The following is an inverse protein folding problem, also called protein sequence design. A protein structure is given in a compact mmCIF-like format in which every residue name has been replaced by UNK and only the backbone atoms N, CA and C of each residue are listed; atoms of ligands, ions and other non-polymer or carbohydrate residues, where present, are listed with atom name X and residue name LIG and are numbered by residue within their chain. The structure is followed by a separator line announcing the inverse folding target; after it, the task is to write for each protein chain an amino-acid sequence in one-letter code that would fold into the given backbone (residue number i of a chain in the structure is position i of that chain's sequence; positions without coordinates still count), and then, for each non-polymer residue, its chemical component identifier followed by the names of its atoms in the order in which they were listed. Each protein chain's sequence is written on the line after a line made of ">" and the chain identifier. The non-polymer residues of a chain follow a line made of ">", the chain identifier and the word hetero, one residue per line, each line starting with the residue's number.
data_IF_154319436481
#
_entry.id   IF_154319436481
#
_cell.length_a   1.000
_cell.length_b   1.000
_cell.length_c   1.000
_cell.angle_alpha   90.00
_cell.angle_beta   90.00
_cell.angle_gamma   90.00
#
_symmetry.space_group_name_H-M   'P 1'
#
loop_
_entity.id
_entity.type
_entity.pdbx_description
1 polymer ?
#
# COMPACT_ATOMS: atom_id res chain seq x y z
N UNK A 1 -6.18 40.44 -6.59
CA UNK A 1 -7.82 41.35 -6.87
C UNK A 1 -6.92 42.43 -5.79
N UNK A 2 -6.97 43.56 -6.67
CA UNK A 2 -6.18 44.75 -5.26
C UNK A 2 -7.43 45.62 -4.45
N UNK A 3 -9.12 45.83 -5.05
CA UNK A 3 -10.22 46.51 -4.48
C UNK A 3 -10.26 45.45 -2.87
N UNK A 4 -10.23 44.20 -2.89
CA UNK A 4 -10.75 43.42 -2.06
C UNK A 4 -9.92 43.37 -0.80
N UNK A 5 -8.55 43.27 -0.78
CA UNK A 5 -7.33 43.40 -0.37
C UNK A 5 -7.73 44.88 0.62
N UNK A 6 -7.87 45.52 -0.38
CA UNK A 6 -8.02 46.97 1.00
C UNK A 6 -9.11 47.00 1.94
N UNK A 7 -10.34 46.27 1.00
CA UNK A 7 -11.46 46.51 2.16
C UNK A 7 -11.29 45.22 3.27
N UNK A 8 -10.43 44.15 2.98
CA UNK A 8 -10.51 42.78 4.25
C UNK A 8 -9.61 44.14 5.41
N UNK A 9 -7.94 44.53 4.66
CA UNK A 9 -7.46 45.20 5.32
C UNK A 9 -8.07 46.27 6.40
N UNK A 10 -8.54 47.07 6.16
CA UNK A 10 -9.53 48.47 6.09
C UNK A 10 -10.90 48.35 7.71
N UNK A 11 -11.22 46.90 7.41
CA UNK A 11 -12.71 46.30 8.20
C UNK A 11 -11.90 45.01 8.95
N UNK A 12 -10.92 44.23 8.96
CA UNK A 12 -10.38 42.80 9.50
C UNK A 12 -10.87 43.07 11.37
N UNK A 13 -11.07 44.37 11.86
CA UNK A 13 -10.95 44.64 12.79
C UNK A 13 -12.19 44.39 13.52
N UNK A 14 -12.99 44.33 12.81
CA UNK A 14 -14.89 44.30 13.05
C UNK A 14 -14.69 42.84 12.90
N UNK A 15 -14.60 41.83 12.57
CA UNK A 15 -14.73 41.02 12.03
C UNK A 15 -14.37 39.52 12.97
N UNK A 16 -15.71 39.28 13.50
CA UNK A 16 -15.60 38.14 14.75
C UNK A 16 -14.94 36.89 13.90
N UNK A 17 -13.75 36.05 14.86
CA UNK A 17 -12.90 34.61 14.65
C UNK A 17 -13.80 34.31 14.69
N UNK A 18 -14.31 33.18 13.89
CA UNK A 18 -15.02 31.44 14.29
C UNK A 18 -13.98 30.39 13.25
N UNK A 19 -13.61 29.98 14.39
CA UNK A 19 -12.66 28.72 13.92
C UNK A 19 -13.03 27.74 13.52
N UNK A 20 -12.03 27.59 12.43
CA UNK A 20 -12.62 26.43 11.35
C UNK A 20 -12.57 25.32 12.02
N UNK A 21 -13.40 24.36 11.76
CA UNK A 21 -13.56 22.99 12.40
C UNK A 21 -13.31 22.31 11.13
N UNK A 22 -12.98 21.30 10.75
CA UNK A 22 -13.30 19.93 10.00
C UNK A 22 -14.83 19.06 9.67
N UNK A 23 -15.04 19.29 8.63
CA UNK A 23 -16.12 18.36 8.90
C UNK A 23 -15.91 16.73 9.12
N UNK A 24 -16.80 16.18 9.85
CA UNK A 24 -16.84 14.98 9.96
C UNK A 24 -16.37 13.53 8.73
N UNK A 25 -16.30 14.21 7.80
CA UNK A 25 -16.18 13.36 6.37
C UNK A 25 -14.88 14.23 5.73
N UNK A 26 -14.42 14.67 6.59
CA UNK A 26 -13.02 15.66 5.62
C UNK A 26 -11.99 15.18 6.71
N UNK A 27 -10.87 13.87 5.79
CA UNK A 27 -9.50 13.52 6.52
C UNK A 27 -8.55 14.27 5.87
N UNK A 28 -7.49 14.54 6.48
CA UNK A 28 -6.04 15.24 6.55
C UNK A 28 -5.30 14.37 6.05
N UNK A 29 -4.49 14.45 5.01
CA UNK A 29 -4.07 13.02 4.16
C UNK A 29 -2.02 13.73 3.83
N UNK A 30 -0.94 13.08 4.69
CA UNK A 30 0.32 13.47 3.79
C UNK A 30 0.15 12.91 2.03
N UNK A 31 0.51 14.04 1.54
CA UNK A 31 0.74 13.65 0.28
C UNK A 31 1.97 14.19 -0.23
N UNK A 32 2.38 13.95 -1.48
CA UNK A 32 3.72 14.54 -2.48
C UNK A 32 2.88 15.49 -3.18
N UNK A 33 3.61 16.92 -2.87
CA UNK A 33 3.26 17.54 -3.25
C UNK A 33 3.59 18.12 -5.23
N UNK A 34 4.12 16.96 -5.61
CA UNK A 34 4.58 17.32 -7.16
C UNK A 34 3.27 15.97 -7.93
N UNK A 35 3.27 14.95 -7.06
CA UNK A 35 2.47 13.69 -7.87
C UNK A 35 0.95 13.59 -7.29
N UNK A 36 0.88 14.24 -6.38
CA UNK A 36 -0.80 14.08 -5.25
C UNK A 36 -0.59 12.98 -4.75
N UNK A 37 0.65 11.79 -4.91
CA UNK A 37 -0.28 10.53 -4.31
C UNK A 37 0.71 10.23 -2.75
N UNK A 38 -0.18 10.19 -1.99
CA UNK A 38 -0.24 9.60 -0.51
C UNK A 38 1.05 9.27 -0.11
N UNK A 39 2.23 9.81 1.00
CA UNK A 39 3.39 9.57 1.68
C UNK A 39 3.02 8.46 2.64
N UNK A 40 3.72 7.52 2.87
CA UNK A 40 3.44 6.94 4.22
C UNK A 40 4.62 7.28 4.85
N UNK A 41 5.76 7.90 4.89
CA UNK A 41 6.97 8.38 5.70
C UNK A 41 7.18 9.68 5.41
N UNK A 42 7.77 10.15 6.67
CA UNK A 42 7.97 11.54 6.54
C UNK A 42 7.16 12.35 7.40
N UNK A 43 7.52 13.89 7.37
CA UNK A 43 6.28 14.50 8.24
C UNK A 43 6.44 16.43 7.52
N UNK A 44 5.12 16.66 7.34
CA UNK A 44 4.99 17.77 6.60
C UNK A 44 5.85 18.96 7.33
N UNK A 45 6.68 19.69 6.49
CA UNK A 45 7.35 20.66 6.76
C UNK A 45 6.52 22.17 7.14
N UNK A 46 7.34 23.56 7.74
CA UNK A 46 6.60 24.67 7.28
C UNK A 46 7.22 25.55 5.99
N UNK A 47 8.53 25.02 5.53
CA UNK A 47 8.91 25.27 4.34
C UNK A 47 7.65 25.23 2.60
N UNK A 48 7.51 26.75 2.63
CA UNK A 48 6.82 26.53 1.46
C UNK A 48 7.32 25.99 0.10
N UNK A 49 8.53 25.51 0.08
CA UNK A 49 8.80 24.21 -1.00
C UNK A 49 8.95 22.37 0.20
N UNK A 50 8.26 22.56 0.88
CA UNK A 50 7.86 21.12 1.17
C UNK A 50 7.53 20.42 0.28
N UNK A 51 8.25 19.02 0.25
CA UNK A 51 8.00 18.31 -1.07
C UNK A 51 6.40 17.73 -0.10
N UNK A 52 7.23 17.17 1.03
CA UNK A 52 5.52 16.67 1.43
C UNK A 52 4.69 17.38 2.09
N UNK A 53 3.02 17.40 1.96
CA UNK A 53 2.06 18.40 2.40
C UNK A 53 0.90 18.10 3.26
N UNK A 54 0.43 18.61 4.05
CA UNK A 54 -1.37 18.05 4.22
C UNK A 54 -2.11 18.63 3.27
N UNK A 55 -2.63 17.70 3.08
CA UNK A 55 -4.05 17.70 2.15
C UNK A 55 -5.23 17.69 2.56
N UNK A 56 -6.56 18.22 2.04
CA UNK A 56 -7.46 17.97 2.81
C UNK A 56 -8.96 16.98 1.99
N UNK A 57 -9.02 16.01 2.27
CA UNK A 57 -9.59 14.80 1.02
C UNK A 57 -10.99 14.31 1.67
N UNK A 58 -11.80 14.40 1.09
CA UNK A 58 -13.30 14.02 1.55
C UNK A 58 -12.88 12.64 1.46
N UNK A 59 -13.66 11.89 2.83
CA UNK A 59 -13.62 10.23 2.84
C UNK A 59 -13.84 9.56 1.46
N UNK A 60 -15.09 9.70 0.69
CA UNK A 60 -15.08 9.09 -0.32
C UNK A 60 -14.37 9.08 -1.78
N UNK A 61 -13.47 10.41 -1.93
CA UNK A 61 -12.69 10.56 -2.84
C UNK A 61 -11.13 10.09 -2.55
N UNK A 62 -11.36 9.36 -1.31
CA UNK A 62 -9.28 8.85 -1.21
C UNK A 62 -9.24 7.04 -2.40
N UNK A 63 -8.22 7.28 -2.85
CA UNK A 63 -8.01 5.89 -3.33
C UNK A 63 -8.15 4.56 -1.93
N UNK A 64 -9.42 4.39 -1.82
CA UNK A 64 -9.84 3.12 -1.25
C UNK A 64 -8.54 2.31 -1.41
N UNK A 65 -8.00 1.82 0.21
CA UNK A 65 -7.00 0.93 0.24
C UNK A 65 -7.56 -0.78 -0.51
N UNK A 66 -7.14 -0.72 -1.32
CA UNK A 66 -7.85 -2.02 -1.99
C UNK A 66 -6.47 -2.94 -1.54
N UNK A 67 -6.28 -3.93 -0.88
CA UNK A 67 -6.07 -5.15 -1.04
C UNK A 67 -6.11 -5.97 -2.25
N UNK A 68 -6.85 -5.20 -3.17
CA UNK A 68 -6.84 -5.58 -4.40
C UNK A 68 -6.50 -5.92 -5.72
N UNK A 69 -5.07 -5.45 -5.79
CA UNK A 69 -4.01 -5.12 -7.00
C UNK A 69 -3.15 -6.22 -6.57
N UNK A 70 -2.57 -6.03 -5.53
CA UNK A 70 -1.17 -6.99 -4.83
C UNK A 70 -1.71 -8.34 -4.77
N UNK A 71 -3.17 -8.67 -3.79
CA UNK A 71 -4.00 -10.08 -3.86
C UNK A 71 -4.65 -10.64 -4.90
N UNK A 72 -4.75 -10.01 -6.05
CA UNK A 72 -5.41 -10.28 -7.01
C UNK A 72 -4.01 -10.70 -8.02
N UNK A 73 -3.35 -10.15 -7.82
CA UNK A 73 -1.99 -11.00 -9.06
C UNK A 73 -1.43 -11.74 -7.64
N UNK A 74 -1.27 -11.78 -6.97
CA UNK A 74 -0.63 -12.84 -5.86
C UNK A 74 -1.97 -14.20 -5.60
N UNK A 75 -2.67 -14.19 -5.68
CA UNK A 75 -4.08 -15.13 -6.29
C UNK A 75 -3.93 -15.61 -7.90
N UNK A 76 -3.63 -14.77 -8.31
CA UNK A 76 -3.52 -15.04 -9.80
C UNK A 76 -2.58 -16.09 -9.99
N UNK A 77 -1.15 -15.58 -9.69
CA UNK A 77 0.13 -16.33 -9.64
C UNK A 77 -0.70 -17.80 -8.68
N UNK A 78 -1.11 -17.82 -7.48
CA UNK A 78 -0.88 -18.67 -7.19
C UNK A 78 -2.19 -20.20 -7.29
N UNK A 79 -3.21 -19.73 -8.11
CA UNK A 79 -4.23 -20.25 -9.30
C UNK A 79 -3.11 -21.12 -10.53
N UNK A 80 -1.99 -20.15 -11.26
CA UNK A 80 -1.17 -20.55 -12.24
C UNK A 80 -0.33 -21.84 -11.86
N UNK A 81 0.06 -21.99 -10.75
CA UNK A 81 1.63 -22.37 -9.97
C UNK A 81 0.23 -23.93 -9.65
N UNK A 82 -1.31 -23.55 -9.19
CA UNK A 82 -1.87 -25.07 -8.77
C UNK A 82 -2.30 -25.71 -10.26
N UNK A 83 -2.32 -25.20 -11.39
CA UNK A 83 -2.96 -25.16 -12.55
C UNK A 83 -1.66 -26.32 -12.93
N UNK A 84 -0.45 -25.90 -13.09
CA UNK A 84 0.60 -26.32 -13.64
C UNK A 84 1.10 -27.49 -13.16
N UNK A 85 0.73 -27.11 -11.72
CA UNK A 85 1.09 -28.70 -10.78
C UNK A 85 0.08 -29.56 -10.68
N UNK A 86 -1.29 -29.38 -11.05
CA UNK A 86 -2.28 -30.39 -11.34
C UNK A 86 -1.88 -31.39 -12.80
N UNK A 87 -1.80 -30.01 -13.73
CA UNK A 87 -1.15 -30.59 -15.07
C UNK A 87 0.33 -31.92 -15.33
N UNK A 88 0.98 -31.33 -14.34
CA UNK A 88 2.23 -32.49 -14.19
C UNK A 88 1.79 -33.63 -13.26
N UNK A 89 0.68 -33.77 -12.47
CA UNK A 89 0.07 -34.88 -11.72
C UNK A 89 -0.67 -35.78 -12.68
N UNK A 90 -1.91 -35.28 -13.46
CA UNK A 90 -2.11 -35.70 -15.18
C UNK A 90 -1.72 -36.03 -15.96
N UNK A 91 -0.32 -36.14 -15.96
CA UNK A 91 0.71 -36.70 -17.02
C UNK A 91 1.77 -37.71 -16.39
N UNK A 92 1.19 -39.35 -15.95
CA UNK A 92 1.93 -40.40 -15.58
C UNK A 92 2.50 -40.98 -16.45
N UNK A 93 1.95 -40.61 -18.05
CA UNK A 93 3.12 -41.31 -18.65
C UNK A 93 4.67 -40.47 -18.77
N UNK A 94 5.28 -40.49 -18.20
CA UNK A 94 6.90 -40.60 -18.11
C UNK A 94 7.53 -40.33 -16.26
N UNK A 95 7.29 -41.15 -15.85
CA UNK A 95 8.13 -41.73 -14.53
C UNK A 95 7.93 -42.85 -14.59
N UNK A 96 9.07 -44.29 -14.84
CA UNK A 96 9.36 -45.34 -14.75
C UNK A 96 10.53 -44.91 -13.43
N UNK A 97 9.91 -45.20 -12.04
CA UNK A 97 11.03 -45.16 -11.07
C UNK A 97 11.89 -46.07 -10.88
N UNK A 98 13.24 -46.53 -11.62
CA UNK A 98 13.88 -47.42 -11.93
C UNK A 98 15.09 -46.68 -10.43
N UNK A 99 14.20 -46.96 -9.58
CA UNK A 99 15.58 -47.18 -8.33
C UNK A 99 15.36 -47.49 -6.96
N UNK A 100 15.53 -48.79 -6.76
CA UNK A 100 15.65 -49.51 -5.83
C UNK A 100 16.42 -49.00 -4.99
N UNK A 101 15.84 -48.63 -3.91
CA UNK A 101 16.41 -48.03 -2.52
C UNK A 101 17.46 -48.99 -1.60
N UNK A 102 18.65 -49.26 -2.07
CA UNK A 102 19.58 -50.14 -1.65
C UNK A 102 19.40 -49.13 -0.16
N UNK A 103 18.94 -49.53 0.78
CA UNK A 103 19.31 -49.62 2.20
C UNK A 103 20.78 -49.79 2.80
N UNK A 104 21.59 -49.14 2.69
CA UNK A 104 23.35 -49.61 3.38
C UNK A 104 23.01 -49.40 4.71
N UNK A 105 23.06 -50.67 4.96
CA UNK A 105 22.73 -50.85 6.77
C UNK A 105 24.51 -50.97 7.63
N UNK A 106 25.23 -49.59 7.26
CA UNK A 106 26.10 -49.38 8.37
C UNK A 106 25.55 -48.70 9.86
N UNK A 107 25.01 -50.14 10.23
CA UNK A 107 25.07 -49.74 12.43
C UNK A 107 26.19 -50.14 12.68
N UNK A 108 27.27 -50.05 12.52
CA UNK A 108 28.76 -50.29 13.82
C UNK A 108 28.17 -49.36 15.29
N UNK A 109 27.33 -49.99 15.89
CA UNK A 109 27.31 -49.56 17.09
C UNK A 109 28.37 -50.18 17.97
N UNK A 110 29.74 -49.31 18.51
CA UNK A 110 30.62 -49.81 19.04
C UNK A 110 30.89 -49.14 20.40
N UNK A 111 30.14 -50.39 21.54
CA UNK A 111 30.01 -49.94 22.74
C UNK A 111 31.66 -49.76 23.04
N UNK A 112 32.46 -49.13 24.21
CA UNK A 112 33.48 -49.01 24.93
C UNK A 112 33.23 -47.75 25.33
#
# INVERSE_FOLDING_TARGET
>A
APIFKQLVQATRNRWDHRPFVAPSDVFMIKIDRVSGKRVADGTPTTDPKSAIIWEAFKADAEPKRGIGGALAQQRDALIAAARKGAAARENPASAIPTATPTLASDNSVTIQ
#
